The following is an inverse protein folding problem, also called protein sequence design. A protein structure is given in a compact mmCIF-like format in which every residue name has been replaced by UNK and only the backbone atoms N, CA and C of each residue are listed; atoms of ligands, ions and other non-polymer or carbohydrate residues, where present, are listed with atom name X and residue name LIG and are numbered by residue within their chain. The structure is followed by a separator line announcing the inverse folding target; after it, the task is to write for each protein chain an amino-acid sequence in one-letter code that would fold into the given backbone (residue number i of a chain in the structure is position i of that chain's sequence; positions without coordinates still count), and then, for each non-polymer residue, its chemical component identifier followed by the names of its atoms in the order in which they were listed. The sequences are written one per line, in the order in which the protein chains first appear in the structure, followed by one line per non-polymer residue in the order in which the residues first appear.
data_IF_072426535944
#
_entry.id   IF_072426535944
#
_cell.length_a   1.000
_cell.length_b   1.000
_cell.length_c   1.000
_cell.angle_alpha   90.00
_cell.angle_beta   90.00
_cell.angle_gamma   90.00
#
_symmetry.space_group_name_H-M   'P 1'
#
loop_
_entity.id
_entity.type
_entity.pdbx_description
1 polymer ?
#
# COMPACT_ATOMS: atom_id res chain seq x y z
N UNK A 1 6.27 7.51 -13.63
CA UNK A 1 6.82 6.83 -14.83
C UNK A 1 7.05 5.41 -15.09
N UNK A 2 6.06 4.78 -15.14
CA UNK A 2 6.76 2.99 -15.64
C UNK A 2 8.11 2.82 -16.84
N UNK A 3 8.87 2.34 -16.50
CA UNK A 3 10.11 1.58 -17.22
C UNK A 3 9.46 0.47 -18.44
N UNK A 4 8.54 -0.33 -18.19
CA UNK A 4 7.50 -0.75 -19.29
C UNK A 4 6.41 -0.36 -20.32
N UNK A 5 6.19 -0.60 -21.46
CA UNK A 5 5.39 -0.29 -21.61
C UNK A 5 3.84 -0.59 -21.12
N UNK A 6 2.77 0.03 -21.59
CA UNK A 6 1.93 -0.23 -20.77
C UNK A 6 0.66 -0.25 -21.66
N UNK A 7 -0.60 -0.39 -22.04
CA UNK A 7 -1.46 -0.31 -22.81
C UNK A 7 -2.77 0.70 -21.85
N UNK A 8 -3.05 2.05 -22.39
CA UNK A 8 -4.01 3.37 -21.64
C UNK A 8 -5.61 2.57 -21.58
N UNK A 9 -5.97 2.92 -20.62
CA UNK A 9 -7.81 2.61 -20.69
C UNK A 9 -8.53 2.65 -21.83
N UNK A 10 -7.70 3.97 -22.62
CA UNK A 10 -8.46 4.01 -24.06
C UNK A 10 -8.02 2.95 -24.97
N UNK A 11 -7.17 2.85 -25.23
CA UNK A 11 -6.57 1.28 -26.26
C UNK A 11 -6.97 -0.06 -25.18
N UNK A 12 -7.45 0.17 -24.04
CA UNK A 12 -7.85 -1.32 -23.78
C UNK A 12 -9.01 -2.07 -24.58
N UNK A 13 -8.98 -3.50 -24.38
CA UNK A 13 -10.24 -4.00 -25.42
C UNK A 13 -10.07 -5.55 -24.30
N UNK A 14 -11.01 -6.42 -24.86
CA UNK A 14 -10.98 -7.67 -24.24
C UNK A 14 -11.61 -7.85 -22.64
N UNK A 15 -10.81 -8.74 -22.37
CA UNK A 15 -10.32 -9.08 -20.86
C UNK A 15 -9.91 -7.93 -20.08
N UNK A 16 -9.07 -7.24 -20.50
CA UNK A 16 -8.14 -5.93 -19.79
C UNK A 16 -9.26 -4.62 -19.79
N UNK A 17 -9.87 -4.60 -20.74
CA UNK A 17 -10.95 -3.45 -20.44
C UNK A 17 -12.01 -3.48 -19.66
N UNK A 18 -12.30 -4.76 -19.66
CA UNK A 18 -12.99 -5.74 -18.11
C UNK A 18 -12.31 -5.43 -17.04
N UNK A 19 -11.50 -5.31 -17.08
CA UNK A 19 -10.64 -5.65 -15.63
C UNK A 19 -10.71 -3.58 -15.15
N UNK A 20 -10.11 -2.89 -16.18
CA UNK A 20 -10.14 -1.67 -16.12
C UNK A 20 -11.31 -1.27 -15.53
N UNK A 21 -12.33 -1.29 -16.02
CA UNK A 21 -13.96 -1.10 -15.44
C UNK A 21 -14.58 -1.02 -14.34
N UNK A 22 -13.91 -2.26 -13.58
CA UNK A 22 -13.61 -2.76 -12.23
C UNK A 22 -13.12 -2.06 -11.28
N UNK A 23 -11.82 -1.29 -11.67
CA UNK A 23 -10.70 -1.08 -10.91
C UNK A 23 -10.56 0.78 -11.54
N UNK A 24 -11.11 1.50 -11.95
CA UNK A 24 -10.46 2.68 -12.38
C UNK A 24 -11.53 3.87 -11.82
N UNK A 25 -11.20 4.52 -11.49
CA UNK A 25 -11.32 5.89 -10.83
C UNK A 25 -12.74 6.47 -11.64
N UNK A 26 -13.37 7.63 -11.12
CA UNK A 26 -14.15 8.65 -11.35
C UNK A 26 -13.64 8.71 -13.22
N UNK A 27 -12.80 9.27 -13.12
CA UNK A 27 -12.33 9.96 -14.40
C UNK A 27 -12.14 8.97 -15.67
N UNK A 28 -12.09 7.34 -15.75
CA UNK A 28 -11.70 6.74 -15.95
C UNK A 28 -10.27 6.45 -15.82
N UNK A 29 -9.41 7.24 -14.62
CA UNK A 29 -8.01 6.85 -14.15
C UNK A 29 -7.54 5.51 -13.61
N UNK A 30 -6.92 4.95 -14.50
CA UNK A 30 -6.48 3.32 -13.77
C UNK A 30 -5.08 4.24 -13.23
N UNK A 31 -4.79 3.40 -11.75
CA UNK A 31 -3.26 3.55 -11.23
C UNK A 31 -2.31 2.84 -11.88
N UNK A 32 -1.25 3.36 -11.73
CA UNK A 32 -0.06 3.48 -11.98
C UNK A 32 0.17 1.66 -12.14
N UNK A 33 0.07 1.19 -11.05
CA UNK A 33 0.72 0.44 -10.24
C UNK A 33 -0.32 -1.13 -11.14
N UNK A 34 -1.84 -0.60 -11.55
CA UNK A 34 -2.42 -1.51 -12.31
C UNK A 34 -2.12 -1.48 -13.76
N UNK A 35 -1.77 -0.25 -14.28
CA UNK A 35 -1.35 -0.14 -15.81
C UNK A 35 0.03 -0.93 -15.92
N UNK A 36 0.65 -1.20 -14.79
CA UNK A 36 1.74 -1.67 -14.63
C UNK A 36 1.86 -3.58 -15.05
N UNK A 37 0.59 -3.61 -14.98
CA UNK A 37 0.04 -4.98 -15.33
C UNK A 37 -1.31 -5.28 -16.71
N UNK A 38 -0.67 -4.21 -17.35
CA UNK A 38 -1.91 -4.37 -18.67
C UNK A 38 -1.34 -4.99 -19.33
N UNK A 39 0.07 -5.33 -19.66
CA UNK A 39 0.49 -6.70 -21.04
C UNK A 39 0.40 -8.03 -20.26
N UNK A 40 -0.25 -8.36 -19.18
CA UNK A 40 -0.67 -9.55 -18.56
C UNK A 40 -2.23 -9.40 -17.34
N UNK A 41 -3.20 -9.04 -18.08
CA UNK A 41 -4.26 -9.07 -17.22
C UNK A 41 -4.81 -9.92 -15.93
N UNK A 42 -4.22 -10.85 -16.36
CA UNK A 42 -4.17 -11.99 -15.36
C UNK A 42 -3.25 -11.71 -14.33
N UNK A 43 -2.32 -11.50 -14.11
CA UNK A 43 -1.37 -10.79 -13.03
C UNK A 43 -2.08 -9.45 -12.24
N UNK A 44 -2.69 -8.75 -13.11
CA UNK A 44 -3.45 -7.07 -12.49
C UNK A 44 -4.89 -8.06 -11.77
N UNK A 45 -5.38 -9.11 -11.74
CA UNK A 45 -6.39 -9.95 -11.66
C UNK A 45 -6.01 -10.80 -9.86
N UNK A 46 -5.24 -11.22 -9.91
CA UNK A 46 -3.82 -11.54 -9.07
C UNK A 46 -3.76 -10.74 -7.81
N UNK A 47 -3.15 -9.21 -8.55
CA UNK A 47 -2.70 -8.37 -7.45
C UNK A 47 -3.48 -7.82 -6.95
N UNK A 48 -4.94 -7.26 -7.67
CA UNK A 48 -6.40 -7.25 -7.28
C UNK A 48 -6.94 -7.88 -5.97
N UNK A 49 -6.67 -8.76 -5.91
CA UNK A 49 -7.60 -10.22 -5.09
C UNK A 49 -6.33 -9.77 -3.55
N UNK A 50 -5.45 -10.40 -4.12
CA UNK A 50 -4.42 -10.24 -3.30
C UNK A 50 -4.28 -9.24 -1.95
N UNK A 51 -4.59 -7.27 -3.03
CA UNK A 51 -4.90 -6.16 -2.41
C UNK A 51 -6.07 -5.98 -1.56
N UNK A 52 -7.12 -6.82 -1.96
CA UNK A 52 -7.80 -6.35 -1.31
C UNK A 52 -8.32 -7.22 -0.24
N UNK A 53 -7.59 -8.61 0.08
CA UNK A 53 -7.97 -9.25 0.96
C UNK A 53 -7.43 -8.86 2.27
N UNK A 54 -5.59 -8.42 1.79
CA UNK A 54 -4.82 -7.86 2.96
C UNK A 54 -5.21 -6.82 3.38
N UNK A 55 -6.16 -5.84 2.73
CA UNK A 55 -5.89 -4.37 3.34
C UNK A 55 -7.74 -4.24 3.52
N UNK A 56 -8.32 -4.86 3.13
CA UNK A 56 -9.91 -4.02 2.52
C UNK A 56 -10.78 -5.55 3.05
N UNK A 57 -10.39 -6.35 3.32
CA UNK A 57 -11.57 -7.75 3.74
C UNK A 57 -12.12 -7.24 5.03
N UNK A 58 -13.66 -7.45 5.15
CA UNK A 58 -14.33 -7.24 6.32
C UNK A 58 -13.81 -7.99 7.46
N UNK A 59 -13.69 -9.23 7.58
CA UNK A 59 -12.52 -10.73 8.30
C UNK A 59 -11.40 -9.68 9.08
N UNK A 60 -10.92 -8.35 8.36
CA UNK A 60 -9.74 -8.13 8.98
C UNK A 60 -9.87 -7.31 10.47
N UNK A 61 -9.21 -7.98 11.23
CA UNK A 61 -9.29 -7.58 12.67
C UNK A 61 -8.47 -6.41 12.98
N UNK A 62 -7.09 -6.33 12.24
CA UNK A 62 -6.39 -4.81 12.15
C UNK A 62 -7.22 -3.47 11.88
N UNK A 63 -7.23 -2.65 12.20
CA UNK A 63 -7.92 -1.13 12.05
C UNK A 63 -7.13 -0.73 10.83
N UNK A 64 -7.72 -0.68 9.76
CA UNK A 64 -7.71 -0.21 8.92
C UNK A 64 -6.83 1.04 8.47
N UNK A 65 -7.07 2.11 8.99
CA UNK A 65 -5.68 3.01 9.39
C UNK A 65 -4.15 2.57 9.71
N UNK A 66 -4.11 1.39 10.79
CA UNK A 66 -2.97 1.15 10.72
C UNK A 66 -2.61 0.10 9.67
N UNK A 67 -2.87 -0.77 8.72
CA UNK A 67 -2.51 -1.58 7.62
C UNK A 67 -2.03 -0.44 6.41
N UNK A 68 -2.68 0.64 6.60
CA UNK A 68 -2.05 1.74 5.62
C UNK A 68 -1.06 2.58 6.39
N UNK A 69 -0.58 2.38 7.80
CA UNK A 69 0.29 3.07 8.65
C UNK A 69 1.30 2.33 8.04
N UNK A 70 1.27 0.72 8.21
CA UNK A 70 2.34 -0.38 7.35
C UNK A 70 2.46 0.02 6.24
N UNK A 71 1.42 0.25 5.06
CA UNK A 71 1.73 0.27 3.64
C UNK A 71 2.85 1.60 3.50
N UNK A 72 2.69 2.93 4.27
CA UNK A 72 3.02 4.15 4.23
C UNK A 72 4.60 3.87 4.71
N UNK A 73 4.61 2.69 5.63
CA UNK A 73 6.31 2.46 6.40
C UNK A 73 7.25 1.81 5.44
N UNK A 74 6.35 0.71 5.20
CA UNK A 74 7.11 -0.12 4.02
C UNK A 74 7.78 0.36 2.65
N UNK A 75 6.72 1.35 1.90
CA UNK A 75 7.27 2.19 1.07
C UNK A 75 7.98 3.05 1.19
N UNK A 76 8.32 4.25 2.55
CA UNK A 76 9.45 4.88 3.20
C UNK A 76 10.56 3.77 3.23
N UNK A 77 10.60 2.02 3.38
CA UNK A 77 11.76 1.54 3.51
C UNK A 77 12.10 1.64 2.66
N UNK A 78 11.33 1.10 0.78
CA UNK A 78 11.88 0.27 0.09
C UNK A 78 11.95 1.57 -1.11
N UNK A 79 11.92 2.87 -0.22
CA UNK A 79 12.34 4.42 -1.26
C UNK A 79 11.12 4.32 -2.64
N UNK A 80 9.67 4.02 -2.43
CA UNK A 80 8.90 4.15 -3.64
C UNK A 80 7.92 5.62 -3.03
N UNK A 81 8.76 6.93 -3.72
CA UNK A 81 7.55 7.65 -3.57
C UNK A 81 6.24 7.91 -4.38
N UNK A 82 5.65 7.22 -5.20
CA UNK A 82 4.73 6.99 -5.46
C UNK A 82 3.85 6.21 -5.16
N UNK A 83 4.57 4.86 -3.86
CA UNK A 83 3.61 3.91 -3.02
C UNK A 83 3.18 5.13 -1.91
N UNK A 84 4.62 5.30 -0.73
CA UNK A 84 4.42 6.18 0.17
C UNK A 84 2.98 7.20 -0.33
N UNK A 85 2.94 8.16 -0.92
CA UNK A 85 1.90 9.29 -1.24
C UNK A 85 0.64 8.29 -1.52
N UNK A 86 0.43 6.99 -2.02
CA UNK A 86 -0.78 6.48 -2.59
C UNK A 86 -1.43 6.20 -1.14
N UNK A 87 -0.96 5.37 -0.54
CA UNK A 87 -1.04 4.69 0.93
C UNK A 87 -1.16 6.15 1.75
N UNK A 88 -0.57 6.94 2.29
CA UNK A 88 -0.85 7.55 3.06
C UNK A 88 -2.19 8.92 2.76
N UNK A 89 -1.84 8.61 1.44
CA UNK A 89 -3.57 9.58 0.80
C UNK A 89 -5.02 9.05 1.66
N UNK A 90 -4.96 7.44 1.78
CA UNK A 90 -5.54 6.36 1.98
C UNK A 90 -5.58 6.58 3.61
N UNK A 91 -4.36 6.25 4.14
CA UNK A 91 -3.79 7.02 5.44
C UNK A 91 -5.20 8.26 5.97
N UNK A 92 -4.52 9.24 5.42
CA UNK A 92 -5.16 10.57 6.00
C UNK A 92 -6.72 10.44 5.94
N UNK A 93 -7.43 10.40 4.17
CA UNK A 93 -8.73 9.80 4.74
C UNK A 93 -9.37 9.27 5.84
N UNK A 94 -8.56 8.19 6.26
CA UNK A 94 -9.13 7.18 7.50
C UNK A 94 -9.13 7.74 8.76
N UNK A 95 -7.80 8.59 9.16
CA UNK A 95 -7.63 9.46 10.19
C UNK A 95 -8.62 10.76 10.80
N UNK A 96 -9.13 11.41 9.11
CA UNK A 96 -9.90 12.58 9.41
C UNK A 96 -9.23 13.55 10.18
N UNK A 97 -7.84 13.40 10.72
CA UNK A 97 -7.30 14.57 11.57
C UNK A 97 -5.99 14.84 10.86
N UNK A 98 -5.60 16.12 10.49
CA UNK A 98 -4.79 16.48 9.54
C UNK A 98 -3.48 16.19 10.52
N UNK A 99 -3.23 16.90 11.87
CA UNK A 99 -2.35 17.23 13.04
C UNK A 99 -2.12 15.23 13.45
N UNK A 100 -2.51 14.96 13.59
CA UNK A 100 -2.42 13.36 13.60
C UNK A 100 -1.64 12.43 12.30
N UNK A 101 -2.51 12.88 11.23
CA UNK A 101 -1.65 12.59 9.98
C UNK A 101 -0.16 12.87 10.02
N UNK A 102 -0.25 14.40 10.24
CA UNK A 102 1.35 15.07 10.11
C UNK A 102 1.99 14.20 10.89
N UNK A 103 1.60 13.69 12.38
CA UNK A 103 2.29 13.44 13.84
C UNK A 103 3.29 11.98 12.41
N UNK A 104 2.24 10.95 12.15
CA UNK A 104 2.58 9.79 12.11
C UNK A 104 3.48 9.91 10.96
N UNK A 105 3.05 10.86 10.22
CA UNK A 105 4.00 10.95 8.90
C UNK A 105 5.50 10.77 9.40
N UNK A 106 5.37 11.80 10.42
CA UNK A 106 6.96 12.35 10.64
C UNK A 106 7.28 11.39 11.56
N UNK A 107 6.76 10.23 12.27
CA UNK A 107 7.69 9.94 12.85
C UNK A 107 7.64 8.38 12.04
N UNK A 108 7.50 8.07 10.74
CA UNK A 108 7.34 6.92 9.80
C UNK A 108 9.00 7.34 9.23
N UNK A 109 8.96 8.78 8.16
CA UNK A 109 9.68 9.14 7.78
C UNK A 109 11.19 9.28 8.50
N UNK A 110 10.82 10.18 9.97
CA UNK A 110 12.25 9.46 11.18
C UNK A 110 12.83 8.35 11.05
N UNK A 111 12.33 7.35 10.61
CA UNK A 111 12.21 5.97 10.92
C UNK A 111 12.58 5.92 12.95
N UNK A 112 11.52 6.60 13.17
CA UNK A 112 11.20 6.83 14.42
C UNK A 112 9.71 6.03 14.72
N UNK A 113 9.14 4.79 14.72
CA UNK A 113 7.48 4.93 14.66
C UNK A 113 7.42 4.93 16.44
N UNK A 114 8.34 4.56 17.43
CA UNK A 114 8.03 4.94 18.65
C UNK A 114 7.35 6.13 19.32
N UNK A 115 7.68 7.05 18.54
CA UNK A 115 6.89 8.65 18.82
C UNK A 115 5.48 8.25 18.68
N UNK A 116 5.36 7.93 17.71
CA UNK A 116 3.70 7.90 17.20
C UNK A 116 3.06 6.91 17.50
N UNK A 117 3.23 5.48 17.99
CA UNK A 117 2.87 4.10 18.13
C UNK A 117 3.17 3.48 18.85
N UNK A 118 2.95 2.99 20.10
CA UNK A 118 2.90 1.93 21.19
C UNK A 118 2.87 0.67 21.17
N UNK A 119 3.06 0.05 21.92
CA UNK A 119 2.36 -1.91 22.12
C UNK A 119 2.43 -2.66 20.90
N UNK A 120 1.52 -3.06 20.59
CA UNK A 120 1.30 -4.11 19.82
C UNK A 120 1.93 -3.20 17.82
N UNK A 121 0.82 -2.10 18.38
CA UNK A 121 1.44 -1.71 16.83
C UNK A 121 2.78 -0.79 16.38
N UNK A 122 3.06 -0.25 17.56
CA UNK A 122 5.08 -0.33 17.32
C UNK A 122 5.35 -1.66 17.06
N UNK A 123 5.25 -2.89 17.58
CA UNK A 123 6.00 -4.12 17.72
C UNK A 123 5.64 -4.78 15.93
N UNK A 124 4.51 -4.19 15.37
CA UNK A 124 4.64 -4.45 14.43
C UNK A 124 5.27 -4.30 13.13
N UNK A 125 4.81 -2.65 13.43
CA UNK A 125 5.83 -1.46 12.78
C UNK A 125 7.61 -1.86 12.32
N UNK A 126 7.82 -2.82 13.88
CA UNK A 126 9.37 -2.90 14.09
C UNK A 126 9.48 -4.16 13.27
N UNK A 127 8.60 -5.13 13.21
CA UNK A 127 8.43 -6.31 12.31
C UNK A 127 8.80 -5.84 11.00
N UNK A 128 8.08 -5.13 10.36
CA UNK A 128 7.41 -5.03 9.05
C UNK A 128 8.60 -3.97 8.85
N UNK A 129 9.83 -3.43 9.59
CA UNK A 129 11.01 -2.86 8.86
C UNK A 129 12.12 -3.98 8.97
N UNK A 130 12.02 -5.32 9.86
CA UNK A 130 12.74 -6.11 9.61
C UNK A 130 12.65 -7.07 8.85
N UNK A 131 11.59 -7.22 8.52
CA UNK A 131 10.76 -7.88 7.29
C UNK A 131 11.31 -7.63 5.60
N UNK A 132 11.53 -6.10 5.48
CA UNK A 132 11.32 -4.97 4.56
C UNK A 132 13.04 -4.57 4.32
N UNK A 133 13.50 -5.10 5.42
CA UNK A 133 15.33 -4.04 5.47
C UNK A 133 16.39 -5.61 5.21
N UNK A 134 16.07 -6.88 6.36
CA UNK A 134 16.54 -7.96 6.52
C UNK A 134 16.00 -8.94 7.02
N UNK A 135 15.40 -9.28 6.10
CA UNK A 135 14.28 -10.67 6.02
C UNK A 135 14.85 -11.66 6.99
N UNK A 136 16.23 -12.25 6.86
CA UNK A 136 17.39 -13.01 7.54
C UNK A 136 17.56 -13.15 9.26
N UNK A 137 17.24 -11.45 9.56
CA UNK A 137 17.30 -11.27 10.56
C UNK A 137 16.54 -11.87 11.42
N UNK A 138 14.95 -12.26 10.94
CA UNK A 138 13.92 -12.39 11.75
C UNK A 138 14.08 -13.77 12.42
N UNK A 139 13.10 -14.16 13.78
CA UNK A 139 13.71 -15.20 14.48
C UNK A 139 12.12 -15.24 14.99
N UNK A 140 11.93 -16.16 15.47
CA UNK A 140 10.50 -17.33 16.21
C UNK A 140 10.06 -15.99 17.27
N UNK A 141 10.83 -15.02 18.21
CA UNK A 141 11.03 -13.98 19.29
C UNK A 141 10.31 -12.85 18.82
N UNK A 142 10.55 -12.76 17.38
CA UNK A 142 9.77 -11.18 17.02
C UNK A 142 8.46 -11.70 16.36
N UNK A 143 7.90 -12.25 16.55
CA UNK A 143 6.16 -12.68 16.15
C UNK A 143 5.57 -12.83 17.40
#
# INVERSE_FOLDING_TARGET
MTWISTISYDDADGVLKELYERIKGPDNNVDNIMLAHSLRPHSMQGHMTLYKYVLHHPRNTLPKPYLETVGVYVSLLNQCPYCVEHHFAGLKRLLADDDRSAAVRQALEAKDPGTAFSGRELAGLNYAETLTTDAAALCASDI
#
